data_IF_343406339729
#
_entry.id   IF_343406339729
#
_cell.length_a   1.000
_cell.length_b   1.000
_cell.length_c   1.000
_cell.angle_alpha   90.00
_cell.angle_beta   90.00
_cell.angle_gamma   90.00
#
_symmetry.space_group_name_H-M   'P 1'
#
loop_
_entity.id
_entity.type
_entity.pdbx_description
1 polymer ?
#
# COMPACT_ATOMS: atom_id res chain seq x y z
N UNK A 1 12.77 16.56 14.36
CA UNK A 1 11.97 15.88 12.80
C UNK A 1 11.21 14.58 13.60
N UNK A 2 9.90 14.82 13.31
CA UNK A 2 8.83 13.19 13.64
C UNK A 2 8.65 12.41 13.06
N UNK A 3 9.14 11.38 12.78
CA UNK A 3 9.29 9.66 11.85
C UNK A 3 7.86 9.64 11.34
N UNK A 4 7.26 9.94 10.54
CA UNK A 4 6.44 9.22 9.94
C UNK A 4 6.75 7.51 9.90
N UNK A 5 6.32 6.87 10.70
CA UNK A 5 6.48 5.45 10.59
C UNK A 5 5.52 4.43 10.07
N UNK A 6 5.93 3.36 9.45
CA UNK A 6 5.23 2.43 9.65
C UNK A 6 5.00 0.69 10.95
N UNK A 7 4.03 1.13 11.16
CA UNK A 7 4.01 1.06 12.75
C UNK A 7 3.65 -0.73 12.81
N UNK A 8 5.52 -1.08 13.66
CA UNK A 8 5.56 -3.03 13.96
C UNK A 8 4.12 -3.47 14.31
N UNK A 9 3.16 -2.50 15.42
CA UNK A 9 2.12 -3.31 16.07
C UNK A 9 0.71 -3.77 14.63
N UNK A 10 0.34 -4.76 14.68
CA UNK A 10 -1.07 -5.23 14.09
C UNK A 10 -2.05 -3.78 14.73
N UNK A 11 -2.68 -3.59 14.21
CA UNK A 11 -3.82 -2.62 14.20
C UNK A 11 -4.93 -3.28 15.76
N UNK A 12 -5.47 -2.07 16.09
CA UNK A 12 -6.53 -2.60 16.92
C UNK A 12 -7.87 -2.75 16.05
N UNK A 13 -8.28 -4.27 15.74
CA UNK A 13 -9.45 -4.29 15.33
C UNK A 13 -10.29 -3.55 16.18
N UNK A 14 -11.99 -2.95 15.65
CA UNK A 14 -12.76 -2.58 15.96
C UNK A 14 -13.20 -3.57 16.53
N UNK A 15 -13.94 -3.55 17.66
CA UNK A 15 -14.86 -4.23 18.53
C UNK A 15 -14.88 -4.97 19.93
N UNK A 16 -15.79 -6.08 20.57
CA UNK A 16 -15.29 -6.76 21.84
C UNK A 16 -13.99 -7.62 21.26
N UNK A 17 -12.73 -7.24 21.67
CA UNK A 17 -11.91 -8.72 21.33
C UNK A 17 -11.90 -9.65 22.25
N UNK A 18 -11.65 -10.53 22.27
CA UNK A 18 -11.37 -11.80 23.36
C UNK A 18 -10.00 -11.54 23.73
N UNK A 19 -9.92 -11.64 25.41
CA UNK A 19 -8.94 -11.54 25.80
C UNK A 19 -7.65 -12.59 26.01
N UNK A 20 -7.97 -13.78 24.97
CA UNK A 20 -7.00 -14.69 24.21
C UNK A 20 -6.35 -13.97 23.58
N UNK A 21 -7.11 -13.63 22.44
CA UNK A 21 -6.91 -12.95 21.03
C UNK A 21 -5.75 -11.76 20.99
N UNK A 22 -5.80 -11.05 22.75
CA UNK A 22 -5.59 -9.46 22.48
C UNK A 22 -4.08 -10.05 23.25
N UNK A 23 -3.40 -11.34 23.91
CA UNK A 23 -2.32 -11.49 24.50
C UNK A 23 -1.56 -12.34 23.50
N UNK A 24 -2.02 -12.89 22.55
CA UNK A 24 -1.41 -13.33 21.47
C UNK A 24 -1.00 -12.83 20.36
N UNK A 25 -1.85 -11.36 20.17
CA UNK A 25 -1.18 -10.04 19.03
C UNK A 25 -0.20 -9.31 19.71
N UNK A 26 -0.22 -9.66 21.60
CA UNK A 26 0.49 -8.53 21.78
C UNK A 26 2.01 -9.10 21.41
N UNK A 27 1.80 -10.54 21.79
CA UNK A 27 3.20 -11.80 21.77
C UNK A 27 3.54 -11.78 20.15
N UNK A 28 2.78 -11.36 19.22
CA UNK A 28 3.03 -11.38 17.89
C UNK A 28 3.69 -9.73 17.32
N UNK A 29 3.25 -8.89 18.38
CA UNK A 29 3.83 -7.92 18.33
C UNK A 29 5.35 -7.42 18.69
N UNK A 30 5.60 -7.70 20.08
CA UNK A 30 7.09 -8.52 20.16
C UNK A 30 7.77 -9.08 19.21
N UNK A 31 7.53 -10.34 19.20
CA UNK A 31 7.94 -10.80 17.92
C UNK A 31 8.41 -10.12 16.46
N UNK A 32 7.21 -9.65 16.32
CA UNK A 32 7.87 -8.64 14.83
C UNK A 32 8.77 -7.16 15.61
N UNK A 33 8.53 -6.60 16.59
CA UNK A 33 9.59 -5.59 17.02
C UNK A 33 11.09 -6.37 17.15
N UNK A 34 11.18 -7.00 17.90
CA UNK A 34 12.40 -8.15 17.92
C UNK A 34 13.20 -8.41 16.58
N UNK A 35 11.89 -9.12 15.74
CA UNK A 35 12.43 -9.54 14.10
C UNK A 35 13.41 -8.26 13.45
N UNK A 36 12.28 -7.02 13.24
CA UNK A 36 12.91 -5.96 12.86
C UNK A 36 14.37 -5.58 13.72
N UNK A 37 14.23 -5.31 14.85
CA UNK A 37 15.59 -5.24 15.22
C UNK A 37 16.95 -6.27 15.29
N UNK A 38 16.39 -6.92 15.39
CA UNK A 38 17.72 -8.16 14.64
C UNK A 38 17.99 -8.43 13.45
N UNK A 39 16.96 -8.47 12.29
CA UNK A 39 16.95 -8.70 11.22
C UNK A 39 16.71 -7.62 10.03
N UNK A 40 16.28 -6.65 10.62
CA UNK A 40 15.92 -5.16 9.93
C UNK A 40 14.71 -6.01 9.02
N UNK A 41 14.28 -7.10 9.35
CA UNK A 41 12.71 -7.14 8.45
C UNK A 41 11.76 -7.93 9.78
N UNK A 42 10.31 -8.29 9.63
CA UNK A 42 9.69 -9.38 10.23
C UNK A 42 8.84 -10.13 9.45
N UNK A 43 8.29 -11.01 10.09
CA UNK A 43 7.58 -12.08 9.44
C UNK A 43 6.08 -11.48 8.27
N UNK A 44 5.76 -10.24 9.37
CA UNK A 44 4.60 -9.25 8.52
C UNK A 44 5.18 -8.74 7.49
N UNK A 45 6.38 -8.06 7.37
CA UNK A 45 6.97 -7.58 5.92
C UNK A 45 7.16 -8.53 5.24
N UNK A 46 7.77 -9.59 5.12
CA UNK A 46 7.35 -10.66 4.40
C UNK A 46 6.38 -11.41 3.67
N UNK A 47 5.16 -10.86 4.81
CA UNK A 47 3.88 -11.69 4.23
C UNK A 47 3.32 -10.53 3.09
N UNK A 48 3.88 -9.69 3.08
CA UNK A 48 3.42 -8.76 2.05
C UNK A 48 4.48 -6.89 2.02
N UNK A 49 5.54 -7.49 1.25
CA UNK A 49 6.56 -7.06 0.79
C UNK A 49 6.09 -5.58 0.01
N UNK A 50 5.55 -5.79 -1.10
CA UNK A 50 4.78 -4.90 -1.90
C UNK A 50 4.54 -4.04 -0.98
N UNK A 51 3.39 -4.54 0.16
CA UNK A 51 3.00 -3.15 1.24
C UNK A 51 3.93 -2.81 1.74
N UNK A 52 4.63 -3.52 2.59
CA UNK A 52 6.10 -2.71 3.15
C UNK A 52 6.91 -1.79 2.67
N UNK A 53 7.22 -1.74 1.25
CA UNK A 53 7.80 -1.41 0.32
C UNK A 53 7.04 -0.10 0.16
N UNK A 54 6.04 0.25 -0.43
CA UNK A 54 4.80 1.47 -0.21
C UNK A 54 4.39 2.03 1.16
N UNK A 55 4.79 0.98 2.34
CA UNK A 55 4.57 1.87 3.54
C UNK A 55 5.65 2.40 3.97
N UNK A 56 7.06 2.10 3.71
CA UNK A 56 8.13 2.46 4.03
C UNK A 56 9.08 3.41 3.48
N UNK A 57 8.99 3.08 2.04
CA UNK A 57 10.36 3.75 1.28
C UNK A 57 9.98 5.25 1.01
N UNK A 58 8.73 5.54 1.14
CA UNK A 58 8.11 6.97 0.62
C UNK A 58 8.41 7.66 1.90
N UNK A 59 7.91 6.88 3.49
CA UNK A 59 8.56 8.18 4.32
C UNK A 59 10.06 7.76 4.63
N UNK A 60 11.33 7.20 4.01
CA UNK A 60 12.58 7.31 4.24
C UNK A 60 12.86 8.17 2.81
N UNK A 61 12.26 8.28 1.63
CA UNK A 61 12.72 9.33 0.46
C UNK A 61 12.16 10.89 1.07
N UNK A 62 10.87 10.93 1.90
CA UNK A 62 10.35 12.24 2.38
C UNK A 62 11.14 12.37 4.06
N UNK A 63 11.55 12.11 4.67
CA UNK A 63 12.86 12.01 5.84
C UNK A 63 14.04 12.82 4.88
N UNK A 64 14.69 11.76 3.73
CA UNK A 64 15.76 11.89 2.90
C UNK A 64 15.79 13.50 2.38
N UNK A 65 14.51 14.03 1.89
CA UNK A 65 13.99 14.93 0.96
C UNK A 65 14.22 16.20 1.94
N UNK A 66 13.75 15.97 3.21
CA UNK A 66 14.14 17.35 4.42
C UNK A 66 15.40 17.38 5.12
N UNK A 67 15.60 16.23 5.17
CA UNK A 67 16.88 16.29 5.88
C UNK A 67 18.57 16.21 4.84
N UNK A 68 18.20 17.02 3.38
CA UNK A 68 19.85 16.64 2.58
C UNK A 68 20.09 17.88 2.23
N UNK A 69 21.46 17.67 2.49
CA UNK A 69 22.70 18.76 2.68
C UNK A 69 22.99 18.81 0.81
N UNK A 70 22.47 18.21 -0.03
CA UNK A 70 23.20 18.45 -1.49
C UNK A 70 22.50 17.73 -2.27
N UNK A 71 22.65 17.86 -3.71
CA UNK A 71 22.01 17.15 -4.99
C UNK A 71 23.49 16.37 -5.10
N UNK A 72 22.81 14.79 -5.72
CA UNK A 72 23.47 14.64 -7.11
C UNK A 72 24.37 15.44 -8.13
N UNK A 73 25.44 14.67 -8.44
CA UNK A 73 26.07 15.11 -9.60
C UNK A 73 24.93 15.20 -11.40
N UNK A 74 24.54 15.61 -11.64
CA UNK A 74 23.47 15.55 -13.12
C UNK A 74 24.34 15.26 -14.06
N UNK A 75 24.26 14.65 -14.96
CA UNK A 75 25.10 14.31 -16.12
C UNK A 75 25.86 15.45 -17.13
N UNK A 76 25.06 16.68 -16.52
CA UNK A 76 25.34 17.76 -17.06
C UNK A 76 26.07 19.18 -16.50
N UNK A 77 25.67 18.74 -15.15
CA UNK A 77 26.46 19.44 -14.15
C UNK A 77 27.18 19.16 -13.16
N UNK A 78 28.75 19.23 -13.08
CA UNK A 78 29.71 19.41 -12.35
C UNK A 78 28.97 19.58 -10.47
N UNK A 79 28.30 18.98 -9.83
CA UNK A 79 27.85 19.46 -8.79
C UNK A 79 28.47 20.17 -7.80
N UNK A 80 28.36 21.58 -7.24
CA UNK A 80 29.34 22.13 -6.82
C UNK A 80 29.68 21.85 -5.79
N UNK A 81 28.76 20.96 -4.81
CA UNK A 81 28.86 20.39 -3.78
C UNK A 81 29.78 19.47 -3.33
N UNK A 82 31.07 20.73 -3.23
CA UNK A 82 32.56 20.01 -3.05
C UNK A 82 32.24 20.41 -1.22
N UNK A 83 31.89 18.92 -0.86
CA UNK A 83 31.47 18.48 0.69
C UNK A 83 32.93 19.03 0.94
N UNK A 84 33.80 19.72 1.64
CA UNK A 84 35.38 19.62 2.18
C UNK A 84 36.36 20.28 1.89
N UNK A 85 36.02 21.14 1.09
CA UNK A 85 37.66 21.59 0.50
C UNK A 85 37.52 23.36 1.28
N UNK A 86 37.06 23.42 2.41
CA UNK A 86 36.55 24.92 2.93
C UNK A 86 35.99 26.17 1.92
N UNK A 87 36.03 25.64 0.53
CA UNK A 87 34.99 26.83 -0.53
C UNK A 87 33.88 27.36 0.31
N UNK A 88 33.30 28.42 0.09
CA UNK A 88 32.32 28.71 0.59
C UNK A 88 31.11 27.94 0.10
N UNK A 89 29.91 27.33 0.86
CA UNK A 89 28.79 26.55 0.21
C UNK A 89 27.76 27.44 -0.53
N UNK A 90 28.23 27.85 -1.56
CA UNK A 90 27.23 27.99 -2.82
C UNK A 90 26.81 27.35 -3.74
N UNK A 91 25.37 26.46 -2.54
CA UNK A 91 24.42 25.93 -2.91
C UNK A 91 23.93 26.27 -4.22
N UNK A 92 24.10 25.56 -4.89
CA UNK A 92 23.36 26.01 -6.59
C UNK A 92 22.13 25.41 -6.05
N UNK A 93 20.92 26.44 -6.43
CA UNK A 93 19.78 26.43 -5.32
C UNK A 93 18.74 26.26 -6.37
N UNK A 94 18.99 25.91 -7.80
CA UNK A 94 18.19 25.29 -8.91
C UNK A 94 18.38 23.70 -8.81
N UNK A 95 19.43 23.22 -8.64
CA UNK A 95 20.01 21.81 -8.47
C UNK A 95 18.91 21.45 -6.90
N UNK A 96 19.47 21.81 -6.23
CA UNK A 96 18.50 21.72 -4.91
C UNK A 96 17.12 21.30 -5.44
N UNK A 97 16.09 22.27 -6.02
CA UNK A 97 15.54 22.97 -6.10
C UNK A 97 14.59 21.56 -7.29
N UNK A 98 15.60 21.40 -8.20
CA UNK A 98 14.92 19.73 -8.99
C UNK A 98 15.10 18.68 -8.77
N UNK A 99 16.37 18.35 -7.51
CA UNK A 99 16.45 17.32 -6.88
C UNK A 99 15.63 17.04 -5.47
N UNK A 100 15.09 18.27 -5.25
CA UNK A 100 13.96 18.13 -4.21
C UNK A 100 12.59 18.02 -4.99
N UNK A 101 11.98 18.23 -6.43
CA UNK A 101 11.54 17.69 -7.34
C UNK A 101 11.27 16.39 -7.62
N UNK A 102 12.71 15.83 -7.74
CA UNK A 102 12.37 14.08 -7.89
C UNK A 102 12.26 13.30 -6.97
N UNK A 103 12.52 13.61 -5.92
CA UNK A 103 12.33 12.77 -4.93
C UNK A 103 10.48 13.47 -3.92
N UNK A 104 9.99 14.70 -4.32
CA UNK A 104 8.67 14.74 -4.16
C UNK A 104 7.67 13.98 -5.51
N UNK A 105 8.35 13.92 -6.53
CA UNK A 105 7.92 12.57 -7.35
C UNK A 105 7.63 11.47 -7.34
N UNK A 106 8.65 10.97 -6.63
CA UNK A 106 9.01 9.37 -6.54
C UNK A 106 7.95 9.62 -5.13
N UNK A 107 8.10 10.09 -4.56
CA UNK A 107 7.32 10.07 -2.85
C UNK A 107 5.47 10.16 -3.57
N UNK A 108 5.37 11.05 -4.25
CA UNK A 108 4.02 11.10 -4.83
C UNK A 108 3.36 9.45 -5.77
N UNK A 109 3.88 9.22 -6.39
CA UNK A 109 4.33 8.41 -6.77
C UNK A 109 4.02 7.37 -6.71
N UNK A 110 5.07 6.44 -5.28
CA UNK A 110 4.52 5.28 -4.43
C UNK A 110 3.23 5.63 -3.73
N UNK A 111 2.95 6.81 -2.56
CA UNK A 111 2.02 7.26 -1.85
C UNK A 111 0.52 6.37 -3.05
N UNK A 112 0.31 7.19 -4.22
CA UNK A 112 -0.93 7.03 -5.01
C UNK A 112 -0.73 5.75 -5.84
N UNK A 113 0.00 4.97 -5.99
CA UNK A 113 0.21 3.33 -5.41
C UNK A 113 -0.39 2.51 -5.35
N UNK A 114 -0.14 3.00 -3.37
CA UNK A 114 -0.29 2.41 -2.00
C UNK A 114 -2.04 2.24 -2.24
N UNK A 115 -2.38 1.53 -1.67
CA UNK A 115 -4.23 1.19 -1.29
C UNK A 115 -4.29 2.13 -0.70
N UNK A 116 -4.50 2.54 0.82
CA UNK A 116 -5.00 3.46 1.38
C UNK A 116 -4.73 4.60 1.24
N UNK A 117 -3.75 5.08 0.66
CA UNK A 117 -3.28 6.65 0.35
C UNK A 117 -3.37 6.89 -0.95
N UNK A 118 -4.22 6.41 -2.18
CA UNK A 118 -4.56 6.55 -3.32
C UNK A 118 -5.93 7.73 -2.89
N UNK A 119 -5.78 8.06 -3.85
CA UNK A 119 -6.48 9.43 -3.70
C UNK A 119 -7.54 9.04 -4.64
N UNK A 120 -7.45 8.29 -5.98
CA UNK A 120 -8.50 7.45 -6.50
C UNK A 120 -9.11 6.74 -5.35
N UNK A 121 -10.49 6.98 -5.39
CA UNK A 121 -11.93 6.63 -4.76
C UNK A 121 -12.86 5.68 -5.90
N UNK A 122 -13.82 5.03 -5.33
CA UNK A 122 -14.53 4.06 -6.61
C UNK A 122 -16.00 5.17 -6.19
N UNK A 123 -16.34 5.42 -7.06
CA UNK A 123 -17.90 6.86 -6.94
C UNK A 123 -18.79 5.19 -6.49
N UNK A 124 -18.88 3.91 -6.72
CA UNK A 124 -19.85 3.09 -6.76
C UNK A 124 -19.41 2.17 -5.75
N UNK A 125 -18.57 2.53 -4.72
CA UNK A 125 -18.31 2.24 -3.23
C UNK A 125 -18.96 2.12 -2.17
N UNK A 126 -19.94 3.24 -1.86
CA UNK A 126 -20.79 3.31 -0.89
C UNK A 126 -22.20 2.24 -1.18
N UNK A 127 -22.44 2.28 -2.79
CA UNK A 127 -23.88 1.77 -3.15
C UNK A 127 -23.40 0.35 -3.22
N UNK A 128 -22.55 -0.21 -4.11
CA UNK A 128 -21.86 -1.35 -3.71
C UNK A 128 -21.98 -2.14 -2.39
N UNK A 129 -21.43 -1.80 -1.36
CA UNK A 129 -21.33 -1.80 0.22
C UNK A 129 -23.08 -1.96 0.76
N UNK A 130 -23.58 -1.65 0.40
CA UNK A 130 -25.00 -1.59 0.90
C UNK A 130 -25.32 -2.15 0.01
N UNK A 131 -25.40 -2.85 -1.18
CA UNK A 131 -25.64 -3.81 -1.89
C UNK A 131 -25.22 -4.98 -1.53
N UNK A 132 -24.21 -5.10 -1.23
CA UNK A 132 -23.64 -5.98 -0.66
C UNK A 132 -24.17 -6.55 0.81
N UNK A 133 -24.56 -5.91 1.58
CA UNK A 133 -25.06 -5.96 2.86
C UNK A 133 -26.83 -6.64 2.80
N UNK A 134 -27.28 -6.19 1.76
CA UNK A 134 -28.66 -6.61 1.80
C UNK A 134 -28.55 -7.71 0.76
N UNK A 135 -27.31 -7.97 -0.31
CA UNK A 135 -27.31 -9.63 -0.11
C UNK A 135 -27.23 -10.95 0.40
N UNK A 136 -26.12 -9.92 1.15
CA UNK A 136 -25.40 -10.85 2.75
C UNK A 136 -26.98 -11.40 3.78
N UNK A 137 -28.33 -10.29 3.58
CA UNK A 137 -28.58 -10.30 4.53
C UNK A 137 -30.09 -11.72 3.71
N UNK A 138 -29.87 -11.45 2.53
CA UNK A 138 -31.07 -11.80 2.10
C UNK A 138 -30.46 -14.26 1.65
N UNK A 139 -29.39 -13.55 1.32
CA UNK A 139 -28.92 -14.97 0.99
C UNK A 139 -27.60 -15.85 1.46
N UNK A 140 -27.77 -14.81 2.84
CA UNK A 140 -26.71 -15.55 3.37
C UNK A 140 -25.08 -15.16 3.28
N UNK A 141 -24.25 -15.70 4.13
CA UNK A 141 -22.60 -15.10 3.64
C UNK A 141 -22.13 -16.00 2.40
N UNK A 142 -21.59 -15.45 1.30
CA UNK A 142 -21.67 -15.86 0.45
C UNK A 142 -22.66 -16.46 -0.74
N UNK A 143 -23.80 -16.18 -0.29
CA UNK A 143 -24.75 -16.35 -0.85
C UNK A 143 -25.19 -17.58 -0.68
N UNK A 144 -25.32 -18.41 0.73
CA UNK A 144 -25.42 -19.62 1.11
C UNK A 144 -26.92 -20.28 0.77
N UNK A 145 -27.75 -19.30 1.01
CA UNK A 145 -29.16 -19.29 0.60
C UNK A 145 -29.42 -19.69 -1.10
N UNK A 146 -28.58 -19.63 -2.10
CA UNK A 146 -28.55 -19.47 -3.45
C UNK A 146 -28.32 -20.91 -3.84
N UNK A 147 -27.46 -21.74 -2.86
CA UNK A 147 -27.19 -23.32 -2.87
C UNK A 147 -28.22 -24.07 -3.34
N UNK A 148 -28.33 -24.95 -4.20
CA UNK A 148 -29.16 -26.10 -4.71
C UNK A 148 -29.04 -27.09 -3.21
N UNK A 149 -29.78 -28.50 -3.37
CA UNK A 149 -29.12 -29.74 -2.36
C UNK A 149 -28.41 -30.49 -3.45
N UNK A 150 -28.51 -30.67 -4.79
CA UNK A 150 -27.53 -30.71 -5.54
C UNK A 150 -26.28 -30.31 -5.27
N UNK A 151 -26.18 -29.09 -5.33
CA UNK A 151 -24.86 -28.52 -4.94
C UNK A 151 -24.09 -28.43 -3.71
N UNK A 152 -25.02 -28.89 -2.89
CA UNK A 152 -24.43 -29.80 -1.06
C UNK A 152 -24.11 -30.95 -0.91
N UNK A 153 -24.61 -31.67 -2.04
CA UNK A 153 -24.05 -33.00 -1.89
C UNK A 153 -22.75 -33.31 -2.73
N UNK A 154 -22.75 -32.12 -3.96
CA UNK A 154 -21.41 -32.50 -4.27
C UNK A 154 -20.58 -31.93 -3.54
N UNK A 155 -20.43 -31.05 -2.87
CA UNK A 155 -19.56 -30.08 -2.05
C UNK A 155 -19.14 -30.98 -0.87
N UNK A 156 -20.20 -31.76 -0.28
CA UNK A 156 -19.94 -32.17 0.73
C UNK A 156 -18.98 -33.94 0.13
N UNK A 157 -19.36 -34.56 -1.04
CA UNK A 157 -18.29 -35.27 -1.60
C UNK A 157 -17.03 -35.08 -1.73
N UNK A 158 -16.94 -33.81 -2.47
CA UNK A 158 -15.57 -33.30 -3.08
C UNK A 158 -14.63 -32.72 -2.08
N UNK A 159 -15.44 -32.07 -1.12
CA UNK A 159 -14.79 -30.79 0.11
C UNK A 159 -14.71 -29.53 -0.93
N UNK A 160 -15.64 -29.57 -1.69
CA UNK A 160 -15.56 -28.32 -2.30
C UNK A 160 -16.17 -27.10 -1.70
N UNK A 161 -16.13 -25.65 -1.83
CA UNK A 161 -17.14 -24.87 -1.23
C UNK A 161 -17.16 -24.15 -2.51
N UNK A 162 -18.88 -23.73 -3.20
CA UNK A 162 -19.00 -22.72 -3.99
C UNK A 162 -19.41 -21.45 -3.45
N UNK A 163 -19.20 -20.64 -3.94
CA UNK A 163 -19.15 -19.12 -3.29
C UNK A 163 -19.81 -18.60 -4.48
N UNK A 164 -21.15 -17.73 -4.06
CA UNK A 164 -22.00 -16.57 -5.02
C UNK A 164 -21.67 -15.68 -4.40
N UNK A 165 -21.01 -14.53 -5.30
CA UNK A 165 -21.24 -13.13 -5.57
C UNK A 165 -21.96 -11.89 -5.94
N UNK A 166 -22.48 -10.48 -5.60
CA UNK A 166 -23.27 -9.77 -6.09
C UNK A 166 -23.66 -9.93 -7.49
N UNK A 167 -22.45 -9.87 -8.12
CA UNK A 167 -22.69 -9.97 -9.96
C UNK A 167 -23.13 -11.77 -10.67
N UNK A 168 -23.20 -12.45 -9.56
CA UNK A 168 -23.85 -13.54 -9.77
C UNK A 168 -25.92 -13.70 -9.73
N UNK A 169 -25.89 -12.67 -9.25
CA UNK A 169 -27.79 -12.31 -9.14
C UNK A 169 -28.03 -11.34 -10.16
N UNK A 170 -29.02 -11.07 -11.02
CA UNK A 170 -29.37 -10.44 -12.03
C UNK A 170 -29.58 -8.87 -11.05
N UNK A 171 -30.13 -9.02 -10.09
CA UNK A 171 -30.55 -7.92 -8.89
C UNK A 171 -29.30 -6.82 -9.13
N UNK A 172 -28.40 -7.45 -8.44
CA UNK A 172 -27.03 -7.02 -8.22
C UNK A 172 -25.93 -6.86 -9.41
N UNK A 173 -26.31 -7.47 -10.72
CA UNK A 173 -25.49 -7.73 -11.67
C UNK A 173 -24.74 -6.02 -11.85
N UNK A 174 -25.79 -5.27 -11.87
CA UNK A 174 -25.27 -3.84 -12.75
C UNK A 174 -24.48 -3.10 -11.71
N UNK A 175 -24.89 -3.18 -10.50
CA UNK A 175 -24.07 -2.18 -9.32
C UNK A 175 -22.54 -2.95 -9.47
N UNK A 176 -22.57 -4.48 -9.49
CA UNK A 176 -21.04 -5.16 -9.75
C UNK A 176 -20.49 -5.33 -10.35
N UNK A 177 -20.47 -5.03 -11.55
CA UNK A 177 -20.19 -4.20 -12.93
C UNK A 177 -19.30 -2.62 -13.20
N UNK A 178 -20.49 -2.09 -12.66
CA UNK A 178 -20.19 -0.56 -12.67
C UNK A 178 -18.86 -0.49 -11.18
N UNK A 179 -18.93 -1.20 -10.08
CA UNK A 179 -18.03 -1.25 -9.34
C UNK A 179 -16.62 -1.66 -10.06
N UNK A 180 -16.71 -2.94 -10.21
CA UNK A 180 -15.81 -3.94 -10.78
C UNK A 180 -14.53 -2.83 -11.88
N UNK A 181 -15.94 -2.25 -12.97
CA UNK A 181 -15.42 -1.73 -13.93
C UNK A 181 -14.38 -0.44 -13.42
N UNK A 182 -14.73 0.30 -12.39
CA UNK A 182 -14.21 1.84 -11.97
C UNK A 182 -13.19 0.96 -11.17
N UNK A 183 -12.81 0.19 -10.02
CA UNK A 183 -12.14 -0.45 -9.56
C UNK A 183 -10.75 -0.47 -10.31
N UNK A 184 -10.93 -1.57 -11.66
CA UNK A 184 -10.00 -1.82 -12.66
C UNK A 184 -9.18 -0.57 -13.00
N UNK A 185 -10.22 0.63 -13.60
CA UNK A 185 -9.20 1.61 -13.77
C UNK A 185 -7.99 2.34 -12.38
N UNK A 186 -9.24 2.00 -11.34
CA UNK A 186 -7.87 2.52 -10.27
C UNK A 186 -6.75 1.39 -10.19
N UNK A 187 -6.79 0.46 -10.07
CA UNK A 187 -6.15 -0.65 -10.18
C UNK A 187 -4.70 -0.46 -12.07
N UNK A 188 -5.39 -0.18 -12.39
CA UNK A 188 -4.66 0.24 -13.30
C UNK A 188 -3.69 1.53 -13.14
N UNK A 189 -4.23 2.73 -13.07
CA UNK A 189 -4.11 3.63 -12.54
C UNK A 189 -2.36 4.05 -11.45
N UNK A 190 -3.11 2.88 -10.18
CA UNK A 190 -2.21 2.46 -9.36
C UNK A 190 -0.48 1.63 -10.17
N UNK A 191 -0.50 0.46 -10.77
CA UNK A 191 -0.11 0.11 -11.55
C UNK A 191 0.77 1.33 -12.29
N UNK A 192 0.52 2.08 -13.08
CA UNK A 192 1.28 3.34 -13.61
C UNK A 192 2.06 4.30 -12.59
N UNK A 193 1.08 4.55 -11.73
CA UNK A 193 2.27 5.25 -10.45
C UNK A 193 3.23 4.53 -9.92
N UNK A 194 2.95 2.63 -9.37
CA UNK A 194 4.37 1.67 -9.97
C UNK A 194 5.23 1.68 -10.27
N UNK A 195 5.02 1.63 -11.49
CA UNK A 195 6.08 1.82 -12.80
C UNK A 195 6.73 3.11 -12.82
N UNK A 196 6.12 3.82 -13.56
CA UNK A 196 6.93 5.70 -12.70
C UNK A 196 7.42 5.52 -11.69
N UNK A 197 7.06 5.20 -10.39
CA UNK A 197 7.88 5.57 -9.18
C UNK A 197 8.84 4.55 -9.21
N UNK A 198 9.33 3.28 -9.82
CA UNK A 198 10.22 2.41 -9.82
C UNK A 198 11.20 2.74 -10.79
N UNK A 199 11.14 3.73 -11.84
CA UNK A 199 11.73 3.89 -13.25
C UNK A 199 12.43 4.91 -12.39
N UNK A 200 12.04 6.03 -11.91
CA UNK A 200 12.88 6.81 -10.87
C UNK A 200 13.50 6.48 -10.13
N UNK A 201 13.55 5.91 -9.30
CA UNK A 201 13.67 4.77 -8.43
C UNK A 201 15.10 4.77 -8.71
N UNK A 202 14.59 3.02 -10.26
CA UNK A 202 15.75 2.77 -10.28
C UNK A 202 17.20 3.95 -10.98
N UNK A 203 16.20 4.83 -11.52
CA UNK A 203 17.74 5.82 -12.23
C UNK A 203 18.06 6.47 -10.83
N UNK A 204 17.55 6.77 -10.20
CA UNK A 204 18.65 7.46 -9.11
C UNK A 204 18.89 6.49 -7.67
N UNK A 205 19.02 5.40 -7.83
CA UNK A 205 19.28 4.36 -6.87
C UNK A 205 20.68 4.71 -6.11
N UNK A 206 21.22 5.31 -7.20
CA UNK A 206 22.53 5.02 -6.24
C UNK A 206 23.08 6.17 -5.58
N UNK A 207 22.23 7.90 -5.94
CA UNK A 207 21.98 8.79 -5.22
C UNK A 207 21.29 8.67 -4.23
N UNK A 208 20.08 7.89 -3.02
CA UNK A 208 19.22 8.08 -2.10
C UNK A 208 20.10 7.90 -1.34
N UNK A 209 21.07 9.02 -0.82
CA UNK A 209 22.08 9.08 0.16
C UNK A 209 22.41 10.43 0.72
N UNK A 210 22.68 10.92 1.62
CA UNK A 210 22.89 11.97 2.56
C UNK A 210 24.41 12.04 2.48
#
# INVERSE_FOLDING_TARGET
MKKTGYSCLEERERGFINPIKHVKRWGRNIKHAYQRIRYGYCDRDVWSIDWWFLSVVPNMLEDLRETTHGYPSMSDDFSRALVGTGAPEEVDEEGMKRWNGILSEMIFLFREAHEDTCTKKNPFEEEYSRATKEFTEKYGFFGDGLKTEEEKAEEEKEGSYRWYMLGDVPEYKEIADLYYDEYKKIVEYRHECKDKGMDLFKEWFWNLWD
#
